data_IF_207339498008
#
_entry.id   IF_207339498008
#
_cell.length_a   1.000
_cell.length_b   1.000
_cell.length_c   1.000
_cell.angle_alpha   90.00
_cell.angle_beta   90.00
_cell.angle_gamma   90.00
#
_symmetry.space_group_name_H-M   'P 1'
#
loop_
_entity.id
_entity.type
_entity.pdbx_description
1 polymer ?
#
# COMPACT_ATOMS: atom_id res chain seq x y z
N UNK A 1 12.84 5.26 -23.55
CA UNK A 1 11.78 6.02 -22.41
C UNK A 1 12.78 6.70 -21.46
N UNK A 2 12.48 8.14 -21.48
CA UNK A 2 13.06 9.18 -20.91
C UNK A 2 12.61 9.17 -19.51
N UNK A 3 13.50 8.63 -18.21
CA UNK A 3 13.23 9.09 -17.13
C UNK A 3 14.25 9.88 -16.68
N UNK A 4 13.30 10.88 -15.84
CA UNK A 4 13.97 12.28 -15.36
C UNK A 4 14.38 11.89 -13.97
N UNK A 5 15.76 11.86 -13.54
CA UNK A 5 15.78 11.63 -12.45
C UNK A 5 15.72 12.89 -11.45
N UNK A 6 15.42 14.10 -11.79
CA UNK A 6 15.09 15.64 -10.93
C UNK A 6 15.13 16.77 -12.25
N UNK A 7 13.63 16.99 -12.09
CA UNK A 7 13.75 18.57 -12.97
C UNK A 7 14.30 19.78 -12.36
N UNK A 8 15.21 19.93 -12.41
CA UNK A 8 16.04 21.57 -11.80
C UNK A 8 14.99 22.99 -12.61
N UNK A 9 15.01 23.90 -12.03
CA UNK A 9 14.13 25.30 -12.27
C UNK A 9 14.49 25.79 -13.46
N UNK A 10 15.32 25.22 -14.14
CA UNK A 10 16.04 25.66 -15.68
C UNK A 10 15.06 24.64 -16.78
N UNK A 11 14.59 23.48 -16.42
CA UNK A 11 14.09 23.00 -17.42
C UNK A 11 15.36 21.64 -18.31
N UNK A 12 16.50 22.11 -17.71
CA UNK A 12 17.71 21.46 -18.56
C UNK A 12 18.31 20.30 -17.93
N UNK A 13 18.11 19.37 -16.94
CA UNK A 13 18.07 18.06 -16.96
C UNK A 13 17.45 17.22 -17.14
N UNK A 14 17.41 16.72 -18.61
CA UNK A 14 16.96 15.67 -19.62
C UNK A 14 18.32 14.62 -19.85
N UNK A 15 18.30 13.44 -18.88
CA UNK A 15 19.54 12.86 -19.27
C UNK A 15 19.03 11.12 -20.11
N UNK A 16 19.24 10.83 -21.12
CA UNK A 16 18.90 9.29 -21.55
C UNK A 16 19.72 8.65 -20.62
N UNK A 17 18.75 7.97 -20.00
CA UNK A 17 18.95 6.82 -19.15
C UNK A 17 18.73 5.64 -19.14
N UNK A 18 19.84 4.43 -19.36
CA UNK A 18 20.04 3.32 -19.20
C UNK A 18 18.89 2.52 -18.41
N UNK A 19 17.77 1.88 -18.77
CA UNK A 19 17.29 0.77 -18.00
C UNK A 19 17.51 -0.13 -18.13
N UNK A 20 17.80 -0.94 -17.04
CA UNK A 20 17.88 -2.43 -16.98
C UNK A 20 17.12 -3.18 -16.05
N UNK A 21 15.95 -3.95 -16.57
CA UNK A 21 15.31 -4.62 -15.15
C UNK A 21 14.18 -3.74 -14.58
N UNK A 22 13.73 -2.48 -15.08
CA UNK A 22 13.29 -1.60 -14.05
C UNK A 22 13.88 -0.94 -13.33
N UNK A 23 15.23 -0.72 -13.13
CA UNK A 23 15.95 -0.01 -12.62
C UNK A 23 16.96 1.03 -13.66
N UNK A 24 17.30 2.57 -12.29
CA UNK A 24 18.15 2.62 -13.39
C UNK A 24 19.33 2.58 -12.75
N UNK A 25 20.34 3.07 -13.61
CA UNK A 25 21.74 2.56 -13.69
C UNK A 25 22.54 3.63 -14.67
N UNK A 26 24.04 4.41 -13.78
CA UNK A 26 24.49 5.37 -14.44
C UNK A 26 25.92 4.77 -14.58
N UNK A 27 26.82 5.41 -15.47
CA UNK A 27 27.93 4.72 -15.59
C UNK A 27 28.80 6.44 -14.68
N UNK A 28 30.04 6.41 -13.98
CA UNK A 28 30.60 7.33 -13.16
C UNK A 28 30.85 8.71 -14.50
N UNK A 29 31.26 8.33 -15.76
CA UNK A 29 31.34 9.36 -16.85
C UNK A 29 29.55 10.36 -16.63
N UNK A 30 28.50 9.49 -16.70
CA UNK A 30 26.90 9.97 -16.77
C UNK A 30 26.99 10.56 -15.46
N UNK A 31 27.37 10.25 -14.29
CA UNK A 31 27.38 11.68 -13.04
C UNK A 31 27.91 12.07 -12.98
N UNK A 32 29.26 12.38 -13.73
CA UNK A 32 29.75 13.38 -13.48
C UNK A 32 29.18 14.40 -14.56
N UNK A 33 28.39 14.23 -15.30
CA UNK A 33 27.51 15.12 -16.16
C UNK A 33 26.76 15.29 -15.50
N UNK A 34 25.72 14.47 -15.09
CA UNK A 34 24.29 14.86 -14.10
C UNK A 34 24.70 15.76 -13.15
N UNK A 35 25.70 15.80 -12.79
CA UNK A 35 26.40 16.70 -11.43
C UNK A 35 27.37 17.79 -11.51
N UNK A 36 27.28 17.84 -12.87
CA UNK A 36 29.02 18.97 -13.69
C UNK A 36 29.76 18.60 -12.73
N UNK A 37 30.81 17.47 -12.23
CA UNK A 37 31.75 17.57 -11.64
C UNK A 37 32.61 16.81 -12.18
N UNK A 38 33.55 16.33 -12.15
CA UNK A 38 34.63 15.49 -12.39
C UNK A 38 34.41 14.25 -12.11
N UNK A 39 34.78 13.16 -12.91
CA UNK A 39 34.94 11.43 -13.06
C UNK A 39 35.66 10.98 -11.66
N UNK A 40 36.90 11.58 -11.54
CA UNK A 40 37.65 11.57 -10.04
C UNK A 40 36.66 11.98 -8.96
N UNK A 41 36.22 13.05 -8.92
CA UNK A 41 35.58 13.53 -8.00
C UNK A 41 34.27 12.68 -7.71
N UNK A 42 33.35 12.00 -8.50
CA UNK A 42 32.57 10.77 -8.07
C UNK A 42 33.12 9.77 -7.74
N UNK A 43 34.62 9.12 -8.35
CA UNK A 43 35.07 8.08 -7.93
C UNK A 43 35.87 8.31 -6.56
N UNK A 44 35.71 9.54 -5.63
CA UNK A 44 35.95 9.39 -4.11
C UNK A 44 34.84 9.65 -3.88
N UNK A 45 33.79 9.90 -4.19
CA UNK A 45 32.59 9.80 -3.25
C UNK A 45 32.14 8.52 -3.20
N UNK A 46 32.34 7.52 -4.14
CA UNK A 46 31.66 5.60 -4.45
C UNK A 46 32.70 5.24 -3.75
N UNK A 47 34.01 5.47 -3.56
CA UNK A 47 35.19 5.06 -2.34
C UNK A 47 34.55 4.91 -1.19
N UNK A 48 34.44 6.52 -1.26
CA UNK A 48 34.18 6.55 0.72
C UNK A 48 32.84 6.03 0.59
N UNK A 49 31.80 5.96 0.01
CA UNK A 49 30.64 4.98 0.36
C UNK A 49 30.35 3.76 0.75
N UNK A 50 31.46 2.96 -0.13
CA UNK A 50 31.52 1.86 0.16
C UNK A 50 32.54 1.40 0.88
N UNK A 51 33.18 2.15 1.50
CA UNK A 51 34.24 2.53 2.42
C UNK A 51 33.71 2.58 4.47
N UNK A 52 32.68 3.45 4.17
CA UNK A 52 32.14 3.56 5.48
C UNK A 52 30.89 2.66 5.53
N UNK A 53 30.91 1.21 4.23
CA UNK A 53 29.83 0.63 4.35
C UNK A 53 28.03 0.64 4.78
N UNK A 54 27.94 2.08 3.74
CA UNK A 54 26.52 2.92 3.76
C UNK A 54 25.75 2.17 2.34
N UNK A 55 26.40 1.19 1.67
CA UNK A 55 25.99 0.71 0.26
C UNK A 55 26.97 -0.43 0.11
N UNK A 56 26.04 -1.99 -0.11
CA UNK A 56 26.91 -3.17 -0.56
C UNK A 56 27.64 -2.73 -1.82
N UNK A 57 28.82 -2.87 -2.20
CA UNK A 57 29.53 -2.90 -3.62
C UNK A 57 28.97 -4.00 -4.16
N UNK A 58 28.29 -5.42 -4.24
CA UNK A 58 27.99 -6.32 -4.87
C UNK A 58 26.40 -5.94 -5.06
N UNK A 59 26.20 -5.40 -4.69
CA UNK A 59 24.50 -5.07 -4.72
C UNK A 59 24.52 -3.32 -5.54
N UNK A 60 25.50 -2.67 -5.69
CA UNK A 60 25.47 -1.34 -6.26
C UNK A 60 26.34 -1.09 -7.31
N UNK A 61 27.02 -2.19 -7.92
CA UNK A 61 27.86 -2.12 -8.90
C UNK A 61 27.98 -3.56 -9.85
N UNK A 62 27.63 -3.04 -11.36
CA UNK A 62 27.42 -4.14 -12.26
C UNK A 62 28.66 -3.57 -13.46
N UNK A 63 29.48 -4.76 -13.83
CA UNK A 63 30.58 -4.48 -14.64
C UNK A 63 29.91 -5.16 -16.22
N UNK A 64 29.49 -4.43 -17.15
CA UNK A 64 29.47 -4.32 -18.51
C UNK A 64 30.40 -4.42 -19.71
N UNK A 65 30.51 -5.39 -20.16
CA UNK A 65 31.56 -5.58 -21.39
C UNK A 65 31.10 -4.77 -22.24
N UNK A 66 31.98 -3.79 -22.93
CA UNK A 66 31.44 -2.67 -24.10
C UNK A 66 32.75 -2.82 -25.00
N UNK A 67 32.35 -3.21 -25.94
CA UNK A 67 33.17 -3.57 -26.99
C UNK A 67 33.13 -1.77 -28.17
N UNK A 68 34.21 -0.92 -28.10
CA UNK A 68 34.68 -0.08 -28.51
C UNK A 68 35.86 0.11 -29.87
N UNK A 69 35.35 0.56 -30.97
CA UNK A 69 36.46 0.53 -31.97
C UNK A 69 37.28 2.16 -31.85
N UNK A 70 38.72 1.79 -31.10
CA UNK A 70 39.72 2.81 -31.44
C UNK A 70 40.56 2.47 -32.08
N UNK A 71 41.00 3.56 -33.28
CA UNK A 71 41.86 2.98 -34.58
C UNK A 71 41.86 2.02 -34.95
N UNK A 72 40.78 1.49 -35.35
CA UNK A 72 40.65 0.33 -36.23
C UNK A 72 41.03 -1.17 -35.80
N UNK A 73 40.87 -0.76 -33.77
CA UNK A 73 41.04 -2.49 -33.17
C UNK A 73 39.86 -2.37 -32.24
N UNK A 74 39.00 -3.48 -31.82
CA UNK A 74 38.48 -3.68 -31.54
C UNK A 74 38.71 -3.96 -29.81
N UNK A 75 38.57 -3.39 -28.76
CA UNK A 75 38.94 -2.58 -27.75
C UNK A 75 37.57 -3.52 -26.66
N UNK A 76 37.84 -4.42 -25.55
CA UNK A 76 36.91 -4.63 -24.96
C UNK A 76 37.11 -4.46 -23.21
N UNK A 77 36.29 -3.16 -23.35
CA UNK A 77 36.72 -2.17 -21.67
C UNK A 77 35.47 -2.84 -21.02
N UNK A 78 35.58 -3.05 -19.24
CA UNK A 78 34.58 -3.53 -18.41
C UNK A 78 34.57 -2.23 -17.77
N UNK A 79 32.44 -1.83 -17.99
CA UNK A 79 32.44 -0.83 -17.63
C UNK A 79 31.42 -0.54 -16.50
N UNK A 80 32.11 -0.09 -15.19
CA UNK A 80 31.23 -0.28 -13.93
C UNK A 80 30.00 1.01 -14.36
N UNK A 81 28.86 0.25 -13.95
CA UNK A 81 27.29 0.85 -13.84
C UNK A 81 27.17 0.77 -12.49
N UNK A 82 26.07 1.94 -11.74
CA UNK A 82 26.01 2.34 -10.33
C UNK A 82 24.19 2.52 -10.22
N UNK A 83 23.81 1.62 -9.64
CA UNK A 83 22.55 1.57 -9.18
C UNK A 83 21.79 3.22 -8.01
N UNK A 84 20.74 3.28 -8.56
CA UNK A 84 20.11 4.23 -8.08
C UNK A 84 20.39 4.81 -6.22
N UNK A 85 20.61 4.09 -5.72
CA UNK A 85 20.87 3.85 -4.15
C UNK A 85 22.38 4.64 -4.35
N UNK A 86 23.01 3.95 -5.32
CA UNK A 86 24.57 4.83 -5.54
C UNK A 86 24.62 6.29 -5.94
N UNK A 87 23.80 5.97 -6.90
CA UNK A 87 23.40 7.63 -7.86
C UNK A 87 23.17 8.47 -6.61
N UNK A 88 21.97 8.56 -5.85
CA UNK A 88 21.50 9.11 -5.04
C UNK A 88 22.89 9.82 -3.39
N UNK A 89 22.90 8.64 -3.13
CA UNK A 89 24.27 8.84 -1.99
C UNK A 89 25.09 9.77 -2.79
N UNK A 90 25.84 9.55 -4.05
CA UNK A 90 26.75 10.78 -4.20
C UNK A 90 26.47 11.82 -4.26
N UNK A 91 25.14 12.36 -5.35
CA UNK A 91 24.36 13.15 -5.22
C UNK A 91 24.41 14.12 -3.69
N UNK A 92 24.03 13.61 -2.80
CA UNK A 92 24.06 14.25 -1.37
C UNK A 92 25.65 15.29 -0.90
N UNK A 93 26.76 14.09 -1.84
CA UNK A 93 28.07 14.19 -0.93
C UNK A 93 28.87 15.19 -2.65
N UNK A 94 28.08 15.74 -3.24
CA UNK A 94 28.81 16.72 -4.51
C UNK A 94 28.44 17.68 -4.60
N UNK A 95 29.95 18.57 -4.29
CA UNK A 95 29.69 19.90 -4.23
C UNK A 95 29.77 20.17 -5.54
N UNK A 96 28.29 20.67 -6.24
CA UNK A 96 28.33 21.73 -7.22
C UNK A 96 27.56 22.11 -7.40
N UNK A 97 26.65 23.14 -7.81
CA UNK A 97 25.37 23.77 -8.18
C UNK A 97 24.43 22.78 -8.75
N UNK A 98 24.62 21.48 -9.15
CA UNK A 98 23.85 20.88 -9.57
C UNK A 98 23.38 19.55 -7.95
N UNK A 99 24.40 19.75 -7.72
CA UNK A 99 24.51 18.76 -6.15
C UNK A 99 24.06 19.41 -5.66
N UNK A 100 23.56 20.90 -5.17
CA UNK A 100 22.98 21.78 -4.71
C UNK A 100 21.42 21.72 -4.74
N UNK A 101 21.26 22.02 -6.14
CA UNK A 101 19.89 22.00 -7.02
C UNK A 101 19.36 20.25 -6.57
N UNK A 102 20.05 19.65 -6.66
CA UNK A 102 19.40 17.81 -6.17
C UNK A 102 19.25 17.77 -4.59
N UNK A 103 19.93 18.37 -3.96
CA UNK A 103 19.56 18.33 -2.76
C UNK A 103 18.67 19.42 -2.27
N UNK A 104 18.20 20.46 -2.91
CA UNK A 104 17.01 21.31 -2.60
C UNK A 104 15.99 20.54 -2.89
N UNK A 105 15.52 20.03 -4.36
CA UNK A 105 14.75 19.27 -4.30
C UNK A 105 14.37 17.78 -4.19
N UNK A 106 15.56 16.71 -3.41
CA UNK A 106 14.93 15.74 -2.51
C UNK A 106 14.82 16.32 -1.18
N UNK A 107 14.97 17.29 -0.95
CA UNK A 107 14.61 17.99 0.68
C UNK A 107 12.61 18.69 0.99
N UNK A 108 13.25 19.17 -0.38
CA UNK A 108 11.88 19.56 -0.93
C UNK A 108 10.33 18.20 -1.07
N UNK A 109 11.04 17.01 -2.06
CA UNK A 109 9.82 15.85 -1.80
C UNK A 109 9.95 15.30 -0.68
N UNK A 110 11.06 14.75 0.27
CA UNK A 110 11.09 14.70 1.70
C UNK A 110 10.26 15.31 2.65
N UNK A 111 10.17 16.99 2.22
CA UNK A 111 9.40 17.34 3.26
C UNK A 111 7.79 17.33 3.05
N UNK A 112 7.55 17.53 1.26
CA UNK A 112 6.28 16.78 1.00
C UNK A 112 5.47 15.27 1.61
N UNK A 113 6.62 14.15 1.58
CA UNK A 113 5.76 13.41 1.91
C UNK A 113 5.76 13.24 3.59
N UNK A 114 6.98 13.79 4.48
CA UNK A 114 6.31 13.99 6.04
C UNK A 114 5.13 14.85 6.28
N UNK A 115 5.37 15.82 5.39
CA UNK A 115 3.56 16.56 5.93
C UNK A 115 2.30 16.21 5.24
N UNK A 116 2.55 15.96 3.95
CA UNK A 116 0.99 15.27 3.49
C UNK A 116 1.04 13.73 3.27
N UNK A 117 2.15 13.06 3.46
CA UNK A 117 2.21 11.55 3.59
C UNK A 117 2.30 10.97 2.03
N UNK A 118 2.44 11.59 1.27
CA UNK A 118 2.70 11.75 -0.38
C UNK A 118 3.33 12.40 -0.87
N UNK A 119 4.52 12.22 -2.39
CA UNK A 119 5.13 12.69 -3.23
C UNK A 119 4.77 12.60 -4.65
N UNK A 120 4.21 13.21 -5.11
CA UNK A 120 3.48 13.16 -6.82
C UNK A 120 4.49 13.75 -8.12
N UNK A 121 4.67 13.61 -8.60
CA UNK A 121 5.06 13.89 -10.16
C UNK A 121 3.91 13.82 -10.98
N UNK A 122 3.41 14.95 -10.88
CA UNK A 122 1.70 15.19 -11.86
C UNK A 122 1.90 15.48 -13.06
N UNK A 123 3.06 16.36 -13.55
CA UNK A 123 3.90 16.72 -15.15
C UNK A 123 3.48 15.32 -15.51
N UNK A 124 5.01 14.37 -14.95
CA UNK A 124 4.85 12.67 -15.72
C UNK A 124 3.20 11.87 -15.59
N UNK A 125 2.48 12.22 -14.60
CA UNK A 125 1.25 11.25 -14.60
C UNK A 125 0.24 11.58 -15.58
N UNK A 126 0.10 13.44 -15.95
CA UNK A 126 -0.48 13.76 -16.89
C UNK A 126 0.03 13.25 -18.20
N UNK A 127 1.35 12.97 -18.75
CA UNK A 127 1.80 12.24 -19.72
C UNK A 127 1.51 11.39 -20.18
N UNK A 128 2.22 10.87 -20.97
CA UNK A 128 2.08 9.22 -21.69
C UNK A 128 3.36 8.12 -20.73
N UNK A 129 3.61 9.02 -19.67
CA UNK A 129 4.54 8.00 -18.64
C UNK A 129 3.70 7.57 -17.34
N UNK A 130 2.43 7.77 -17.31
CA UNK A 130 1.59 7.56 -15.91
C UNK A 130 1.05 5.57 -16.32
N UNK A 131 1.30 5.37 -17.62
CA UNK A 131 0.78 3.66 -17.75
C UNK A 131 -0.04 3.31 -16.56
N UNK A 132 0.99 2.40 -16.15
CA UNK A 132 0.25 0.86 -15.23
C UNK A 132 0.70 1.76 -13.79
N UNK A 133 1.28 2.74 -13.53
CA UNK A 133 1.73 3.38 -12.41
C UNK A 133 0.38 4.02 -12.21
N UNK A 134 -0.24 5.13 -12.76
CA UNK A 134 -1.11 5.51 -12.79
C UNK A 134 -2.52 4.93 -11.95
N UNK A 135 -2.73 3.54 -13.12
CA UNK A 135 -3.71 2.43 -12.35
C UNK A 135 -3.83 2.12 -11.16
N UNK A 136 -2.21 1.82 -10.96
CA UNK A 136 -1.58 1.31 -9.34
C UNK A 136 -1.99 3.07 -8.41
N UNK A 137 -1.62 3.97 -8.66
CA UNK A 137 -1.77 5.06 -7.89
C UNK A 137 -3.46 5.39 -7.22
N UNK A 138 -4.61 5.05 -8.74
CA UNK A 138 -5.74 5.52 -8.45
C UNK A 138 -6.14 4.11 -7.65
N UNK A 139 -5.67 2.96 -7.60
CA UNK A 139 -6.18 1.69 -7.00
C UNK A 139 -5.95 1.87 -5.18
N UNK A 140 -4.11 2.69 -5.31
CA UNK A 140 -4.03 2.74 -3.80
C UNK A 140 -5.02 4.30 -3.12
N UNK A 141 -5.03 4.61 -4.03
CA UNK A 141 -6.23 6.22 -3.43
C UNK A 141 -7.50 5.50 -3.51
N UNK A 142 -8.12 4.41 -4.05
CA UNK A 142 -9.13 3.61 -3.66
C UNK A 142 -8.85 2.80 -2.25
N UNK A 143 -8.17 2.36 -2.12
CA UNK A 143 -7.99 1.66 -1.17
C UNK A 143 -7.76 1.98 0.34
N UNK A 144 -7.00 3.33 0.24
CA UNK A 144 -7.00 4.45 1.62
C UNK A 144 -8.71 4.50 1.51
N UNK A 145 -9.12 5.25 0.35
CA UNK A 145 -10.49 5.72 0.75
C UNK A 145 -11.76 4.35 0.83
N UNK A 146 -11.30 3.14 0.37
CA UNK A 146 -11.88 1.81 0.87
C UNK A 146 -11.94 1.30 2.84
N UNK A 147 -11.01 1.95 3.27
CA UNK A 147 -11.07 2.62 5.06
C UNK A 147 -12.22 2.81 5.15
N UNK A 148 -13.09 1.70 5.98
CA UNK A 148 -14.53 1.99 6.55
C UNK A 148 -14.63 3.28 7.02
N UNK A 149 -13.38 3.90 7.92
CA UNK A 149 -13.52 5.32 8.32
C UNK A 149 -13.70 6.33 7.55
N UNK A 150 -12.61 6.09 6.53
CA UNK A 150 -12.57 6.90 5.42
C UNK A 150 -13.63 7.49 4.86
N UNK A 151 -14.28 6.05 4.22
CA UNK A 151 -15.92 6.05 3.57
C UNK A 151 -16.83 6.51 4.21
N UNK A 152 -17.06 6.24 5.10
CA UNK A 152 -17.96 6.87 6.49
C UNK A 152 -17.98 8.43 6.56
N UNK A 153 -16.28 8.72 6.55
CA UNK A 153 -16.38 10.43 6.59
C UNK A 153 -16.87 11.19 5.48
N UNK A 154 -16.39 10.61 4.71
CA UNK A 154 -17.04 11.30 3.21
C UNK A 154 -18.29 11.38 3.09
N UNK A 155 -18.75 10.16 4.05
CA UNK A 155 -20.47 10.12 3.89
C UNK A 155 -21.05 11.07 4.49
N UNK A 156 -20.26 11.07 5.80
CA UNK A 156 -20.64 12.21 6.98
C UNK A 156 -20.47 13.99 6.27
N UNK A 157 -19.23 13.90 5.66
CA UNK A 157 -19.17 15.07 5.29
C UNK A 157 -20.42 15.57 3.65
N UNK A 158 -20.33 15.20 3.30
CA UNK A 158 -21.39 15.25 2.29
C UNK A 158 -22.93 14.87 2.99
N UNK A 159 -23.86 14.08 3.69
CA UNK A 159 -24.72 14.35 4.65
C UNK A 159 -24.75 15.84 5.55
N UNK A 160 -23.62 15.68 5.94
CA UNK A 160 -23.88 17.36 7.08
C UNK A 160 -24.05 18.60 5.91
N UNK A 161 -24.29 18.10 4.39
CA UNK A 161 -24.79 19.48 3.72
C UNK A 161 -26.18 19.29 3.50
N UNK A 162 -26.95 18.31 4.41
CA UNK A 162 -28.35 18.18 4.42
C UNK A 162 -29.15 19.80 5.61
N UNK A 163 -30.01 19.82 4.74
CA UNK A 163 -30.67 20.59 5.71
C UNK A 163 -31.41 20.57 7.03
N UNK A 164 -31.55 18.91 7.37
CA UNK A 164 -31.94 18.74 8.65
C UNK A 164 -31.27 17.72 9.28
N UNK A 165 -29.85 17.68 8.35
CA UNK A 165 -28.74 17.04 9.85
C UNK A 165 -28.48 17.42 10.90
N UNK A 166 -28.47 16.70 11.56
CA UNK A 166 -28.10 16.52 13.51
C UNK A 166 -27.34 15.88 14.21
N UNK A 167 -25.83 16.25 13.76
CA UNK A 167 -25.04 14.91 14.74
C UNK A 167 -25.28 14.19 15.62
N UNK A 168 -26.11 14.71 16.45
CA UNK A 168 -26.72 14.14 18.09
C UNK A 168 -28.35 13.11 17.77
N UNK A 169 -28.55 13.58 16.50
CA UNK A 169 -30.43 13.07 16.44
C UNK A 169 -29.86 11.37 16.19
N UNK A 170 -31.17 10.72 17.03
CA UNK A 170 -31.06 9.15 16.63
C UNK A 170 -31.42 9.02 15.37
N UNK A 171 -31.68 9.89 14.17
CA UNK A 171 -32.18 9.85 13.37
C UNK A 171 -31.08 9.49 12.39
N UNK A 172 -30.08 10.66 12.49
CA UNK A 172 -28.56 10.67 11.61
C UNK A 172 -27.58 9.02 11.82
N UNK A 173 -28.24 8.48 13.50
CA UNK A 173 -27.37 7.48 13.56
C UNK A 173 -28.09 6.36 12.90
N UNK A 174 -29.48 5.93 12.91
CA UNK A 174 -29.96 5.29 11.84
C UNK A 174 -29.84 5.13 10.31
N UNK A 175 -29.69 6.75 10.30
CA UNK A 175 -29.19 6.93 8.58
C UNK A 175 -27.85 6.10 8.58
N UNK A 176 -27.00 6.15 9.01
CA UNK A 176 -25.32 6.15 8.92
C UNK A 176 -25.65 4.26 8.64
N UNK A 177 -26.49 3.65 9.57
CA UNK A 177 -26.62 2.35 9.87
C UNK A 177 -27.21 1.61 8.37
N UNK A 178 -28.12 2.41 7.73
CA UNK A 178 -29.07 2.38 6.82
C UNK A 178 -28.30 2.15 5.79
N UNK A 179 -27.07 3.27 5.33
CA UNK A 179 -26.55 3.56 4.07
C UNK A 179 -25.47 2.32 4.09
N UNK A 180 -24.88 1.84 5.40
CA UNK A 180 -23.88 1.10 5.86
C UNK A 180 -24.29 -0.13 4.97
N UNK A 181 -25.34 -0.62 5.64
CA UNK A 181 -26.27 -1.68 5.46
C UNK A 181 -26.58 -1.95 3.29
N UNK A 182 -27.04 -0.81 3.61
CA UNK A 182 -27.00 -0.62 2.02
C UNK A 182 -26.22 -0.60 0.75
N UNK A 183 -25.27 -0.21 1.22
CA UNK A 183 -23.53 -0.49 0.33
C UNK A 183 -22.90 -1.31 0.49
N UNK A 184 -23.03 -2.19 1.21
CA UNK A 184 -22.67 -3.80 1.74
C UNK A 184 -23.91 -4.50 0.99
N UNK A 185 -24.71 -4.50 0.97
CA UNK A 185 -25.77 -4.99 0.23
C UNK A 185 -25.63 -4.58 -1.32
N UNK A 186 -25.20 -3.82 -1.66
CA UNK A 186 -25.18 -3.47 -3.11
C UNK A 186 -24.34 -3.84 -3.58
N UNK A 187 -22.78 -4.00 -3.00
CA UNK A 187 -21.60 -4.93 -3.53
C UNK A 187 -21.89 -6.57 -2.90
N UNK A 188 -22.05 -6.92 -2.34
CA UNK A 188 -22.31 -8.78 -1.97
C UNK A 188 -23.82 -8.86 -1.39
N UNK A 189 -24.65 -8.38 -1.78
CA UNK A 189 -26.49 -9.23 -1.32
C UNK A 189 -25.98 -9.40 0.07
N UNK A 190 -25.39 -8.63 0.71
CA UNK A 190 -25.66 -8.88 1.97
C UNK A 190 -25.30 -7.73 2.86
N UNK A 191 -26.23 -7.52 4.22
CA UNK A 191 -25.60 -6.34 5.08
C UNK A 191 -24.44 -7.13 5.63
N UNK A 192 -23.71 -5.81 6.40
CA UNK A 192 -22.87 -6.08 7.10
C UNK A 192 -22.50 -7.31 7.93
N UNK A 193 -23.74 -7.18 8.74
CA UNK A 193 -23.73 -8.13 9.92
C UNK A 193 -24.30 -9.45 9.26
N UNK A 194 -24.61 -9.73 8.32
CA UNK A 194 -24.60 -11.25 7.33
C UNK A 194 -23.78 -11.40 6.66
N UNK A 195 -23.21 -10.68 6.44
CA UNK A 195 -21.49 -11.04 5.90
C UNK A 195 -20.78 -11.53 6.67
N UNK A 196 -20.32 -10.79 7.87
CA UNK A 196 -19.74 -11.31 9.38
C UNK A 196 -20.33 -12.86 9.67
N UNK A 197 -21.82 -12.45 10.24
CA UNK A 197 -22.31 -13.81 10.33
C UNK A 197 -22.31 -14.94 9.37
N UNK A 198 -21.98 -15.10 8.25
CA UNK A 198 -22.09 -16.12 7.14
C UNK A 198 -20.57 -16.58 6.83
N UNK A 199 -19.78 -15.58 7.17
CA UNK A 199 -18.43 -15.99 6.21
C UNK A 199 -17.68 -16.16 7.65
N UNK A 200 -17.44 -15.81 8.97
CA UNK A 200 -16.73 -15.92 9.73
C UNK A 200 -16.60 -17.04 9.94
N UNK A 201 -15.45 -18.23 9.65
CA UNK A 201 -15.67 -19.38 10.19
C UNK A 201 -14.38 -20.28 10.53
N UNK A 202 -14.12 -20.50 11.77
CA UNK A 202 -12.75 -21.02 12.64
C UNK A 202 -12.23 -22.12 12.09
N UNK A 203 -12.39 -23.04 10.70
CA UNK A 203 -11.60 -23.85 10.02
C UNK A 203 -11.21 -23.48 8.98
N UNK A 204 -11.32 -22.41 8.74
CA UNK A 204 -10.69 -21.64 7.36
C UNK A 204 -9.24 -21.10 7.78
N UNK A 205 -8.68 -20.98 6.28
CA UNK A 205 -7.23 -19.83 6.75
C UNK A 205 -7.84 -18.69 7.14
N UNK A 206 -7.11 -17.76 8.09
CA UNK A 206 -7.48 -16.28 8.58
C UNK A 206 -8.90 -16.62 8.75
N UNK A 207 -9.74 -17.65 9.50
CA UNK A 207 -11.40 -17.19 9.63
C UNK A 207 -12.09 -17.15 8.03
N UNK A 208 -11.65 -16.51 7.38
CA UNK A 208 -12.19 -16.44 6.37
C UNK A 208 -11.69 -14.95 5.98
N UNK A 209 -10.96 -14.18 6.60
CA UNK A 209 -11.21 -13.00 5.91
C UNK A 209 -10.05 -13.30 5.43
N UNK A 210 -10.42 -12.06 4.03
CA UNK A 210 -9.25 -11.62 2.86
C UNK A 210 -8.34 -10.60 2.79
N UNK A 211 -8.88 -9.68 3.80
CA UNK A 211 -7.98 -8.07 4.03
C UNK A 211 -7.63 -8.06 5.90
N UNK A 212 -6.88 -7.92 6.11
CA UNK A 212 -6.36 -7.73 7.88
C UNK A 212 -4.73 -7.09 7.33
N UNK A 213 -3.98 -6.42 8.28
CA UNK A 213 -2.86 -6.37 8.73
C UNK A 213 -1.99 -7.00 9.91
N UNK A 214 -0.68 -7.24 9.15
CA UNK A 214 0.04 -8.27 9.73
C UNK A 214 -0.22 -10.15 9.53
N UNK A 215 0.48 -11.11 10.14
CA UNK A 215 0.97 -12.05 9.81
C UNK A 215 -0.66 -12.70 10.06
N UNK A 216 -1.25 -12.46 11.43
CA UNK A 216 -2.61 -12.89 12.02
C UNK A 216 -3.85 -12.13 11.96
N UNK A 217 -5.06 -12.25 11.49
CA UNK A 217 -5.89 -11.28 12.23
C UNK A 217 -6.34 -11.20 13.28
N UNK A 218 -6.81 -9.57 13.48
CA UNK A 218 -6.77 -9.64 15.09
C UNK A 218 -8.54 -9.68 15.42
N UNK A 219 -8.81 -9.85 16.40
CA UNK A 219 -10.53 -9.70 16.91
C UNK A 219 -10.85 -8.60 16.54
N UNK A 220 -10.57 -7.47 16.61
CA UNK A 220 -11.17 -6.16 15.99
C UNK A 220 -11.69 -6.08 14.62
N UNK A 221 -10.28 -6.84 13.51
CA UNK A 221 -10.75 -6.64 12.40
C UNK A 221 -11.66 -7.76 11.83
N UNK A 222 -11.98 -9.14 13.03
CA UNK A 222 -12.50 -10.21 12.50
C UNK A 222 -14.17 -9.43 12.85
N UNK A 223 -14.57 -8.37 13.28
CA UNK A 223 -15.60 -7.43 13.73
C UNK A 223 -15.82 -6.64 12.18
N UNK A 224 -14.72 -6.57 11.33
CA UNK A 224 -15.18 -5.68 10.23
C UNK A 224 -15.93 -6.51 9.23
N UNK A 225 -16.76 -6.52 8.30
CA UNK A 225 -17.48 -6.95 7.48
C UNK A 225 -16.46 -6.74 6.02
N UNK A 226 -16.53 -5.29 5.50
CA UNK A 226 -15.12 -5.13 4.50
C UNK A 226 -13.89 -6.65 4.47
N UNK A 227 -13.59 -6.74 5.71
CA UNK A 227 -12.58 -7.85 5.51
C UNK A 227 -12.97 -9.30 5.07
N UNK A 228 -14.64 -9.62 5.21
CA UNK A 228 -14.78 -11.01 4.72
C UNK A 228 -15.43 -10.65 2.91
N UNK A 229 -15.26 -9.71 2.46
CA UNK A 229 -15.41 -9.35 0.88
C UNK A 229 -14.22 -10.01 0.18
N UNK A 230 -14.59 -10.64 -0.79
CA UNK A 230 -14.08 -11.15 -1.63
C UNK A 230 -13.37 -10.09 -2.74
N UNK A 231 -12.19 -10.07 -3.43
CA UNK A 231 -11.64 -9.12 -4.21
C UNK A 231 -12.80 -8.57 -5.22
N UNK A 232 -13.09 -8.88 -5.85
CA UNK A 232 -14.34 -8.63 -6.63
C UNK A 232 -15.75 -7.88 -6.10
N UNK A 233 -15.86 -7.97 -4.84
CA UNK A 233 -17.11 -7.65 -4.05
C UNK A 233 -16.27 -6.04 -3.75
N UNK A 234 -14.91 -6.26 -2.86
CA UNK A 234 -14.38 -5.50 -2.68
C UNK A 234 -14.28 -4.43 -3.34
N UNK A 235 -13.81 -4.70 -4.81
CA UNK A 235 -13.60 -3.67 -5.64
C UNK A 235 -15.03 -3.04 -6.03
N UNK A 236 -16.05 -3.76 -6.31
CA UNK A 236 -17.18 -3.62 -6.60
C UNK A 236 -17.86 -2.66 -5.53
N UNK A 237 -17.77 -2.67 -4.68
CA UNK A 237 -17.90 -1.61 -2.68
C UNK A 237 -17.09 -0.32 -3.27
N UNK A 238 -16.04 -0.47 -3.37
CA UNK A 238 -15.26 0.70 -3.72
C UNK A 238 -15.79 1.39 -4.89
N UNK A 239 -15.94 1.07 -6.20
CA UNK A 239 -16.62 2.08 -7.07
C UNK A 239 -17.89 2.32 -7.07
N UNK A 240 -19.22 1.91 -6.56
CA UNK A 240 -20.62 2.21 -5.63
C UNK A 240 -20.00 2.97 -5.28
N UNK A 241 -19.08 2.90 -4.16
CA UNK A 241 -19.28 4.15 -3.04
C UNK A 241 -18.31 5.14 -4.00
N UNK A 242 -17.39 5.48 -4.55
CA UNK A 242 -16.69 6.64 -5.19
C UNK A 242 -17.50 7.03 -6.15
N UNK A 243 -18.52 6.55 -7.23
CA UNK A 243 -18.90 6.92 -8.09
C UNK A 243 -20.38 7.55 -7.48
N UNK A 244 -21.12 6.92 -6.22
CA UNK A 244 -22.09 7.75 -5.93
C UNK A 244 -21.20 8.86 -5.20
N UNK A 245 -20.70 8.96 -4.35
CA UNK A 245 -19.95 10.51 -4.04
C UNK A 245 -19.73 11.50 -4.90
N UNK A 246 -19.33 11.22 -6.52
CA UNK A 246 -19.17 12.06 -7.80
C UNK A 246 -20.23 12.42 -7.83
N UNK A 247 -21.66 11.58 -8.00
CA UNK A 247 -22.59 11.83 -8.37
C UNK A 247 -23.25 12.48 -7.34
N UNK A 248 -23.37 12.83 -5.78
CA UNK A 248 -23.71 13.95 -4.26
C UNK A 248 -22.58 14.91 -4.85
N UNK A 249 -21.81 15.61 -4.99
CA UNK A 249 -21.17 16.03 -5.10
C UNK A 249 -21.90 17.56 -5.80
N UNK A 250 -21.69 16.77 -7.43
CA UNK A 250 -22.81 17.44 -7.91
C UNK A 250 -24.14 17.41 -7.86
N UNK A 251 -24.38 17.03 -7.37
CA UNK A 251 -26.26 17.37 -6.39
C UNK A 251 -26.01 18.62 -5.97
N UNK A 252 -25.04 18.46 -4.98
CA UNK A 252 -24.69 19.26 -3.74
C UNK A 252 -24.52 20.53 -4.78
N UNK A 253 -23.49 20.67 -5.61
CA UNK A 253 -23.07 22.20 -6.76
C UNK A 253 -24.34 22.26 -7.11
N UNK A 254 -25.03 21.46 -7.74
CA UNK A 254 -26.23 22.14 -8.14
C UNK A 254 -27.24 22.86 -7.17
N UNK A 255 -26.79 23.30 -6.42
CA UNK A 255 -28.08 23.42 -5.20
C UNK A 255 -29.06 23.69 -4.77
N UNK A 256 -29.59 21.92 -5.27
CA UNK A 256 -30.67 21.39 -4.81
C UNK A 256 -30.48 21.32 -3.33
N UNK A 257 -31.86 21.79 -2.64
CA UNK A 257 -31.75 21.14 -1.32
C UNK A 257 -32.38 19.66 -0.93
N UNK A 258 -31.30 19.05 -0.32
CA UNK A 258 -31.03 17.64 -0.20
C UNK A 258 -31.46 17.83 1.33
N UNK A 259 -32.06 16.57 1.80
CA UNK A 259 -32.51 16.29 3.18
C UNK A 259 -32.16 14.61 3.52
N UNK A 260 -31.73 14.36 4.69
CA UNK A 260 -31.21 12.83 4.62
C UNK A 260 -32.26 11.81 4.04
N UNK A 261 -33.27 12.23 3.87
CA UNK A 261 -34.66 10.83 3.04
C UNK A 261 -33.87 11.20 1.80
N UNK A 262 -33.43 12.11 1.21
CA UNK A 262 -33.83 12.28 -0.20
C UNK A 262 -32.58 11.33 -0.88
N UNK A 263 -31.50 11.36 0.02
CA UNK A 263 -30.14 10.79 -0.15
C UNK A 263 -30.29 8.95 -0.20
N UNK A 264 -30.92 8.98 0.57
CA UNK A 264 -31.18 7.20 1.02
C UNK A 264 -31.88 6.84 -0.35
N UNK A 265 -32.91 7.57 -0.50
CA UNK A 265 -33.69 7.11 -1.95
C UNK A 265 -33.37 7.67 -3.43
N UNK A 266 -32.21 8.22 -3.47
CA UNK A 266 -30.81 8.23 -4.52
C UNK A 266 -30.07 7.14 -4.05
N UNK A 267 -29.40 6.90 -3.12
CA UNK A 267 -28.82 5.72 -2.72
C UNK A 267 -29.54 4.57 -3.22
N UNK A 268 -30.88 4.45 -3.30
CA UNK A 268 -31.43 3.16 -3.85
C UNK A 268 -31.59 3.10 -4.76
N UNK A 269 -31.73 3.98 -5.84
CA UNK A 269 -32.11 4.09 -7.09
C UNK A 269 -30.55 3.83 -7.91
N UNK A 270 -29.89 4.07 -7.24
CA UNK A 270 -28.08 3.96 -7.67
C UNK A 270 -27.65 2.47 -7.50
N UNK A 271 -28.13 2.16 -6.21
CA UNK A 271 -27.45 0.40 -5.84
C UNK A 271 -28.52 -0.41 -6.46
N UNK A 272 -29.96 -0.30 -6.89
CA UNK A 272 -31.18 -0.83 -8.08
C UNK A 272 -30.09 -0.78 -8.94
N UNK A 273 -29.67 0.03 -10.04
CA UNK A 273 -28.88 0.58 -11.32
C UNK A 273 -27.76 -0.06 -11.56
N UNK A 274 -27.08 0.26 -10.60
CA UNK A 274 -25.67 -0.35 -10.86
C UNK A 274 -24.70 -1.47 -9.46
N UNK A 275 -25.62 -1.58 -8.70
CA UNK A 275 -25.38 -2.44 -7.53
C UNK A 275 -26.13 -3.63 -7.85
N UNK A 276 -26.00 -4.87 -6.63
CA UNK A 276 -26.39 -5.85 -7.36
C UNK A 276 -28.01 -6.25 -6.34
N UNK A 277 -28.41 -4.89 -6.43
CA UNK A 277 -29.69 -4.79 -6.00
C UNK A 277 -29.85 -3.89 -4.81
N UNK A 278 -31.37 -3.85 -4.38
CA UNK A 278 -31.92 -2.75 -3.08
C UNK A 278 -32.09 -3.62 -2.29
N UNK A 279 -31.13 -2.95 -1.04
CA UNK A 279 -31.65 -3.37 0.08
C UNK A 279 -33.29 -3.54 0.65
N UNK A 280 -34.05 -4.30 1.01
CA UNK A 280 -35.39 -3.80 1.47
C UNK A 280 -35.30 -4.09 2.98
N UNK A 281 -36.05 -3.58 3.79
CA UNK A 281 -35.76 -3.32 5.17
C UNK A 281 -34.18 -3.42 5.91
N UNK A 282 -34.26 -3.77 6.90
CA UNK A 282 -32.92 -3.80 7.87
C UNK A 282 -32.08 -5.10 7.98
N UNK A 283 -32.17 -6.01 7.47
CA UNK A 283 -31.90 -7.22 6.93
C UNK A 283 -32.08 -8.55 8.34
N UNK A 284 -30.98 -9.61 8.38
CA UNK A 284 -31.84 -10.79 8.65
C UNK A 284 -31.47 -11.08 10.23
N UNK A 285 -30.08 -10.69 10.17
CA UNK A 285 -29.08 -10.60 11.34
C UNK A 285 -28.73 -9.26 11.79
N UNK A 286 -28.66 -9.16 13.52
CA UNK A 286 -28.47 -7.96 14.21
C UNK A 286 -27.02 -7.60 14.04
N UNK A 287 -26.55 -6.69 14.28
CA UNK A 287 -24.94 -6.45 14.97
C UNK A 287 -24.34 -7.57 15.95
N UNK A 288 -25.24 -7.15 16.98
CA UNK A 288 -24.98 -8.02 18.13
C UNK A 288 -24.80 -9.40 17.63
N UNK A 289 -25.80 -10.16 16.81
CA UNK A 289 -25.38 -11.32 16.62
C UNK A 289 -24.07 -11.89 15.60
N UNK A 290 -23.89 -11.10 14.81
CA UNK A 290 -22.48 -11.03 13.84
C UNK A 290 -21.51 -10.75 14.97
N UNK A 291 -21.48 -9.95 15.82
CA UNK A 291 -20.18 -9.78 17.15
C UNK A 291 -20.14 -10.54 18.23
N UNK A 292 -21.28 -11.32 17.97
CA UNK A 292 -21.25 -12.41 19.03
C UNK A 292 -19.99 -13.72 17.97
N UNK A 293 -20.87 -13.48 16.99
CA UNK A 293 -20.54 -15.27 16.01
C UNK A 293 -19.24 -14.93 15.66
N UNK A 294 -18.95 -13.60 15.30
CA UNK A 294 -17.17 -13.29 14.86
C UNK A 294 -16.27 -13.43 16.22
N UNK A 295 -16.70 -13.30 17.42
CA UNK A 295 -16.49 -13.40 18.40
C UNK A 295 -15.49 -15.22 19.00
N UNK A 296 -16.91 -16.05 18.71
CA UNK A 296 -16.71 -17.22 18.82
C UNK A 296 -15.77 -17.90 18.04
N UNK A 297 -16.18 -17.67 16.64
CA UNK A 297 -15.41 -18.11 15.67
C UNK A 297 -13.59 -17.52 15.86
N UNK A 298 -13.09 -16.29 16.62
CA UNK A 298 -12.11 -16.10 16.83
C UNK A 298 -11.60 -16.78 18.17
N UNK A 299 -12.07 -17.07 18.96
CA UNK A 299 -11.58 -17.90 20.34
C UNK A 299 -10.97 -19.45 19.56
N UNK A 300 -12.31 -19.95 18.93
CA UNK A 300 -11.82 -21.03 18.15
C UNK A 300 -10.88 -21.10 16.90
N UNK A 301 -10.59 -20.66 15.97
CA UNK A 301 -9.32 -20.04 15.87
C UNK A 301 -8.14 -19.91 16.33
N UNK A 302 -7.76 -19.01 16.96
CA UNK A 302 -7.01 -18.37 17.94
C UNK A 302 -6.52 -20.07 18.86
N UNK A 303 -7.04 -20.63 19.67
CA UNK A 303 -6.95 -22.21 19.93
C UNK A 303 -6.39 -22.68 18.84
N UNK A 304 -6.66 -23.08 17.77
CA UNK A 304 -6.58 -23.95 16.84
C UNK A 304 -4.67 -23.00 16.06
N UNK A 305 -4.65 -22.03 16.18
CA UNK A 305 -3.57 -21.31 15.88
C UNK A 305 -2.34 -21.40 16.99
N UNK A 306 -2.51 -21.12 18.42
CA UNK A 306 -1.51 -21.34 19.35
C UNK A 306 -1.27 -22.60 19.42
N UNK A 307 -2.63 -23.74 19.29
CA UNK A 307 -2.08 -25.47 19.40
C UNK A 307 -0.99 -25.61 18.16
N UNK A 308 -0.28 -24.89 17.23
CA UNK A 308 0.93 -25.51 16.18
C UNK A 308 1.88 -24.76 16.95
N UNK A 309 2.24 -23.62 17.57
CA UNK A 309 3.12 -22.53 18.08
C UNK A 309 3.32 -23.50 19.02
N UNK A 310 2.64 -23.95 20.11
CA UNK A 310 2.54 -24.44 21.49
C UNK A 310 3.64 -26.24 21.54
N UNK A 311 2.94 -26.81 20.23
CA UNK A 311 3.11 -28.01 19.44
C UNK A 311 4.94 -28.01 19.09
N UNK A 312 5.48 -26.96 18.38
CA UNK A 312 6.23 -26.72 17.89
C UNK A 312 7.20 -26.41 19.11
N UNK A 313 6.78 -25.32 19.92
CA UNK A 313 7.15 -25.39 21.13
C UNK A 313 7.82 -26.54 21.91
N UNK A 314 6.56 -27.31 22.44
CA UNK A 314 6.59 -28.40 22.72
C UNK A 314 8.02 -30.03 22.57
N UNK A 315 7.85 -29.72 20.74
CA UNK A 315 8.90 -30.59 20.10
C UNK A 315 10.29 -30.08 20.40
N UNK A 316 10.45 -28.31 19.99
CA UNK A 316 11.51 -28.20 20.97
C UNK A 316 11.97 -28.42 21.87
N UNK A 317 11.18 -28.34 23.58
CA UNK A 317 11.36 -28.85 24.21
C UNK A 317 11.60 -29.97 24.39
N UNK A 318 10.83 -30.81 23.90
CA UNK A 318 11.04 -32.78 23.93
C UNK A 318 12.81 -32.93 23.39
N UNK A 319 13.06 -31.82 21.98
CA UNK A 319 13.79 -31.95 21.81
C UNK A 319 15.77 -32.07 22.20
N UNK A 320 15.36 -30.50 23.04
CA UNK A 320 16.03 -30.07 23.94
C UNK A 320 16.78 -31.36 24.81
N UNK A 321 15.76 -31.66 25.35
CA UNK A 321 15.37 -32.95 26.70
C UNK A 321 16.22 -34.07 26.59
N UNK A 322 16.03 -34.47 24.91
CA UNK A 322 16.88 -35.80 24.21
C UNK A 322 18.51 -35.53 24.24
N UNK A 323 19.11 -34.42 23.90
CA UNK A 323 19.93 -33.41 23.30
C UNK A 323 20.45 -33.51 25.07
N UNK A 324 19.88 -32.97 26.07
CA UNK A 324 20.47 -32.71 27.09
C UNK A 324 20.75 -34.25 28.04
N UNK A 325 19.89 -35.37 27.63
CA UNK A 325 19.78 -36.66 28.20
C UNK A 325 21.16 -38.05 27.58
N UNK A 326 21.55 -37.31 25.88
CA UNK A 326 22.39 -37.79 24.98
C UNK A 326 24.09 -37.17 25.62
N UNK A 327 23.69 -36.04 26.04
CA UNK A 327 24.87 -35.25 26.59
C UNK A 327 25.56 -35.74 27.76
N UNK A 328 24.33 -36.04 28.45
CA UNK A 328 24.60 -36.97 30.51
C UNK A 328 25.36 -38.16 29.92
N UNK A 329 24.59 -38.93 28.86
CA UNK A 329 24.98 -40.39 28.68
C UNK A 329 26.50 -40.38 27.65
N UNK A 330 26.58 -39.21 26.84
CA UNK A 330 27.87 -39.15 26.35
C UNK A 330 29.39 -38.94 27.88
N UNK A 331 29.15 -38.01 28.67
CA UNK A 331 29.64 -37.75 29.42
C UNK A 331 29.69 -38.92 30.70
N UNK A 332 28.85 -39.87 30.75
CA UNK A 332 29.25 -40.72 32.03
C UNK A 332 30.28 -41.52 30.36
N UNK A 333 29.86 -42.28 29.75
CA UNK A 333 30.79 -42.85 28.81
C UNK A 333 32.45 -42.55 28.75
N UNK A 334 32.78 -41.60 28.83
CA UNK A 334 33.97 -40.73 28.77
C UNK A 334 34.53 -40.80 29.87
N UNK A 335 34.19 -41.28 31.17
CA UNK A 335 34.59 -41.08 32.71
C UNK A 335 34.72 -42.80 33.00
N UNK A 336 34.80 -43.52 32.22
CA UNK A 336 35.11 -45.32 31.96
C UNK A 336 36.19 -45.53 31.51
#
# INVERSE_FOLDING_TARGET
MSIILYTANDGTAQFALQEFGGQLWLTQADMAELYQTTKQNISKHIKTILAEQELEEKATVNFQLTVQNENGRKVNRKIAHYSLPMIIAVGYRVRSARGIQFRQWATERLDEYLTKGFAIDDERLKGTGGGDYWKELLNRIRDIRSSEKALYRQVLDLYATSQDYNPKSSESQTFFAAVQNKLHYAASRQTAAELIYSRADSSKDFMGLTTFQGAIPTLNEAKIAKNYLTEDELFRLNRLVSAFFDLAEIKAQEQSPMYMRDWIAELDKFSGLYGQGTLQGAGSISRKQAEQKAEREYRAYEARILSPVEQAYLESVKALEKTAVQQIKQKKDRTK
#
